data_IF_411815630801
#
_entry.id   IF_411815630801
#
_cell.length_a   1.000
_cell.length_b   1.000
_cell.length_c   1.000
_cell.angle_alpha   90.00
_cell.angle_beta   90.00
_cell.angle_gamma   90.00
#
_symmetry.space_group_name_H-M   'P 1'
#
loop_
_entity.id
_entity.type
_entity.pdbx_description
1 polymer ?
#
# COMPACT_ATOMS: atom_id res chain seq x y z
N UNK A 1 12.29 21.06 -0.66
CA UNK A 1 12.51 19.90 -0.26
C UNK A 1 11.44 19.50 0.83
N UNK A 2 10.80 19.02 1.26
CA UNK A 2 10.26 18.28 2.37
C UNK A 2 9.98 16.81 2.45
N UNK A 3 9.71 16.01 3.56
CA UNK A 3 9.53 15.16 3.76
C UNK A 3 7.74 14.42 3.62
N UNK A 4 7.55 13.44 2.87
CA UNK A 4 6.00 13.23 3.14
C UNK A 4 5.50 12.73 4.39
N UNK A 5 5.02 13.80 4.54
CA UNK A 5 3.80 14.33 5.82
C UNK A 5 2.97 13.46 6.03
N UNK A 6 2.29 13.18 4.67
CA UNK A 6 0.50 12.71 4.32
C UNK A 6 0.42 11.53 4.80
N UNK A 7 -0.72 10.88 5.22
CA UNK A 7 -0.67 9.66 5.23
C UNK A 7 -1.00 8.95 3.94
N UNK A 8 -0.48 7.71 4.07
CA UNK A 8 -0.28 7.17 2.73
C UNK A 8 -1.49 5.82 2.07
N UNK A 9 -1.98 5.82 3.79
CA UNK A 9 -3.11 4.76 3.57
C UNK A 9 -4.42 5.29 2.33
N UNK A 10 -4.41 6.18 1.69
CA UNK A 10 -5.14 6.18 0.54
C UNK A 10 -4.70 4.91 -0.69
N UNK A 11 -3.26 4.86 -0.47
CA UNK A 11 -2.93 3.62 -1.31
C UNK A 11 -3.66 2.13 -1.17
N UNK A 12 -4.29 2.55 -0.14
CA UNK A 12 -5.26 1.16 -0.12
C UNK A 12 -6.54 1.11 -0.68
N UNK A 13 -6.70 2.27 -1.38
CA UNK A 13 -7.98 2.45 -2.18
C UNK A 13 -7.61 2.22 -3.57
N UNK A 14 -6.39 2.22 -3.73
CA UNK A 14 -6.03 1.87 -5.46
C UNK A 14 -5.90 0.54 -6.05
N UNK A 15 -6.70 0.03 -6.96
CA UNK A 15 -7.24 -0.49 -7.09
C UNK A 15 -6.29 -1.52 -8.53
N UNK A 16 -5.15 -2.11 -7.91
CA UNK A 16 -4.11 -3.05 -8.98
C UNK A 16 -4.70 -4.03 -9.60
N UNK A 17 -4.46 -3.88 -11.48
CA UNK A 17 -5.24 -4.52 -12.52
C UNK A 17 -4.28 -5.55 -13.25
N UNK A 18 -4.65 -6.03 -13.80
CA UNK A 18 -3.43 -6.69 -15.32
C UNK A 18 -4.93 -6.34 -17.01
N UNK A 19 -4.55 -5.98 -17.41
CA UNK A 19 -5.18 -5.70 -18.77
C UNK A 19 -4.09 -6.31 -20.12
N UNK A 20 -4.91 -6.16 -21.00
CA UNK A 20 -4.11 -5.60 -22.40
C UNK A 20 -4.49 -4.58 -23.11
N UNK A 21 -3.21 -4.15 -23.76
CA UNK A 21 -3.58 -2.89 -24.85
C UNK A 21 -4.85 -3.33 -25.27
N UNK A 22 -5.32 -2.19 -25.67
CA UNK A 22 -6.49 -2.13 -26.98
C UNK A 22 -5.95 -1.99 -28.17
N UNK A 23 -6.60 -1.50 -28.91
CA UNK A 23 -6.23 -0.87 -30.60
C UNK A 23 -5.51 0.22 -30.30
N UNK A 24 -5.87 1.36 -30.06
CA UNK A 24 -5.62 2.46 -29.57
C UNK A 24 -4.59 2.89 -28.30
N UNK A 25 -4.17 1.36 -27.87
CA UNK A 25 -3.29 1.72 -26.59
C UNK A 25 -1.91 1.11 -27.41
N UNK A 26 -2.29 0.25 -28.05
CA UNK A 26 -1.05 -1.00 -29.27
C UNK A 26 -0.25 0.64 -29.98
N UNK A 27 -1.58 1.57 -30.61
CA UNK A 27 -1.11 2.67 -31.59
C UNK A 27 0.11 3.64 -30.84
N UNK A 28 -0.24 3.53 -29.88
CA UNK A 28 0.67 4.57 -28.59
C UNK A 28 1.91 3.51 -27.76
N UNK A 29 2.47 2.75 -28.49
CA UNK A 29 3.05 1.61 -28.45
C UNK A 29 2.99 0.11 -27.35
N UNK A 30 1.92 0.18 -27.14
CA UNK A 30 1.57 -1.43 -26.71
C UNK A 30 1.43 -2.54 -27.27
N UNK A 31 2.04 -3.49 -26.59
CA UNK A 31 2.23 -4.58 -27.25
C UNK A 31 1.13 -5.84 -26.58
N UNK A 32 1.05 -7.11 -27.53
CA UNK A 32 0.31 -8.05 -26.76
C UNK A 32 0.72 -8.51 -25.58
N UNK A 33 1.69 -8.31 -24.74
CA UNK A 33 1.75 -8.85 -23.50
C UNK A 33 1.06 -8.40 -22.62
N UNK A 34 0.81 -9.28 -21.73
CA UNK A 34 -0.42 -8.57 -20.31
C UNK A 34 0.44 -7.95 -19.35
N UNK A 35 -0.22 -6.68 -19.06
CA UNK A 35 -0.08 -5.49 -18.35
C UNK A 35 -0.21 -5.48 -17.12
N UNK A 36 0.21 -4.73 -16.00
CA UNK A 36 -0.11 -4.58 -14.78
C UNK A 36 -0.01 -2.77 -14.64
N UNK A 37 -1.18 -2.51 -14.04
CA UNK A 37 -1.44 -1.08 -13.76
C UNK A 37 -2.41 -0.78 -12.74
N UNK A 38 -2.38 0.48 -13.36
CA UNK A 38 -4.02 0.91 -12.41
C UNK A 38 -5.09 1.72 -13.56
N UNK A 39 -6.51 1.67 -13.07
CA UNK A 39 -7.16 2.41 -14.11
C UNK A 39 -6.63 4.17 -13.62
N UNK A 40 -6.49 4.98 -14.60
CA UNK A 40 -6.40 6.17 -14.66
C UNK A 40 -7.20 7.49 -13.68
N UNK A 41 -8.34 6.82 -14.74
CA UNK A 41 -9.80 7.33 -14.08
C UNK A 41 -10.15 7.32 -12.12
N UNK A 42 -9.77 6.07 -11.87
CA UNK A 42 -10.02 5.96 -10.57
C UNK A 42 -8.58 5.99 -9.49
N UNK A 43 -7.55 6.22 -10.19
CA UNK A 43 -6.70 7.04 -9.20
C UNK A 43 -6.56 8.78 -9.47
N UNK A 44 -7.55 9.40 -10.32
CA UNK A 44 -7.65 10.62 -10.61
C UNK A 44 -8.79 11.15 -9.23
N UNK A 45 -10.00 10.10 -8.77
CA UNK A 45 -10.84 10.15 -7.54
C UNK A 45 -9.94 10.55 -6.47
N UNK A 46 -9.16 9.65 -6.03
CA UNK A 46 -8.19 9.37 -5.18
C UNK A 46 -6.93 10.38 -4.91
N UNK A 47 -5.79 10.22 -6.24
CA UNK A 47 -5.20 10.90 -5.92
C UNK A 47 -4.96 11.77 -7.63
N UNK A 48 -5.33 12.61 -7.66
CA UNK A 48 -5.30 13.51 -8.83
C UNK A 48 -4.02 13.94 -9.37
N UNK A 49 -2.94 14.21 -8.62
CA UNK A 49 -1.71 14.13 -8.34
C UNK A 49 -1.07 13.48 -9.45
N UNK A 50 -1.30 12.28 -9.28
CA UNK A 50 -0.79 10.72 -9.22
C UNK A 50 -1.21 10.84 -10.96
N UNK A 51 -1.78 11.51 -11.90
CA UNK A 51 -2.35 11.10 -12.79
C UNK A 51 -2.15 12.63 -13.55
N UNK A 52 -1.64 12.06 -15.25
CA UNK A 52 -1.52 13.20 -16.35
C UNK A 52 -2.44 13.00 -17.05
N UNK A 53 -2.86 14.17 -17.60
CA UNK A 53 -4.07 14.36 -19.15
C UNK A 53 -2.84 14.70 -20.06
N UNK A 54 -3.09 13.74 -21.05
CA UNK A 54 -2.49 14.36 -22.41
C UNK A 54 -2.92 15.50 -23.10
N UNK A 55 -2.37 16.07 -24.28
CA UNK A 55 -2.97 16.79 -25.21
C UNK A 55 -4.50 16.31 -25.50
N UNK A 56 -4.50 15.05 -25.84
CA UNK A 56 -5.71 14.56 -26.95
C UNK A 56 -6.80 14.04 -25.42
N UNK A 57 -6.62 14.61 -24.62
CA UNK A 57 -7.34 13.94 -23.06
C UNK A 57 -7.35 12.42 -22.28
N UNK A 58 -5.95 11.88 -23.11
CA UNK A 58 -5.90 10.38 -21.84
C UNK A 58 -5.24 11.17 -20.79
N UNK A 59 -5.75 9.91 -20.17
CA UNK A 59 -5.24 9.76 -18.45
C UNK A 59 -3.91 8.70 -18.78
N UNK A 60 -3.23 9.33 -18.01
CA UNK A 60 -2.10 7.80 -17.33
C UNK A 60 -1.83 8.54 -16.06
N UNK A 61 -1.02 7.20 -15.49
CA UNK A 61 -0.97 7.35 -14.08
C UNK A 61 0.67 7.38 -14.39
N UNK A 62 1.40 8.57 -13.21
CA UNK A 62 2.72 8.60 -12.92
C UNK A 62 3.21 7.66 -11.96
N UNK A 63 3.65 6.67 -12.73
CA UNK A 63 4.10 5.42 -11.58
C UNK A 63 5.50 5.80 -11.32
N UNK A 64 6.30 6.82 -11.88
CA UNK A 64 7.78 7.79 -11.01
C UNK A 64 7.16 7.42 -10.25
N UNK A 65 6.28 8.65 -9.86
CA UNK A 65 6.34 9.35 -8.58
C UNK A 65 4.75 8.84 -6.95
N UNK A 66 4.63 7.57 -7.77
CA UNK A 66 3.86 6.53 -6.92
C UNK A 66 5.06 5.74 -6.06
N UNK A 67 6.56 5.53 -6.64
CA UNK A 67 7.54 4.99 -5.98
C UNK A 67 7.45 5.46 -5.02
N UNK A 68 7.70 6.53 -4.71
CA UNK A 68 8.51 7.49 -3.10
C UNK A 68 7.11 7.20 -2.33
N UNK A 69 6.01 7.59 -2.57
CA UNK A 69 5.17 7.37 -1.58
C UNK A 69 4.76 5.72 -1.77
N UNK A 70 5.10 4.87 -2.39
CA UNK A 70 5.01 3.32 -1.78
C UNK A 70 6.09 3.43 -0.73
N UNK A 71 6.87 4.19 -0.99
CA UNK A 71 8.33 3.82 -0.05
C UNK A 71 8.11 4.11 1.16
N UNK A 72 7.47 5.25 1.41
CA UNK A 72 7.01 6.01 2.57
C UNK A 72 6.02 4.98 3.35
N UNK A 73 4.80 4.29 2.73
CA UNK A 73 4.06 3.94 3.04
C UNK A 73 4.68 2.08 3.72
N UNK A 74 5.40 1.47 2.71
CA UNK A 74 6.24 0.76 3.44
C UNK A 74 7.09 0.91 4.78
N UNK A 75 7.75 2.04 4.68
CA UNK A 75 8.58 2.13 6.12
C UNK A 75 7.46 2.44 7.54
N UNK A 76 6.66 2.82 6.88
CA UNK A 76 5.31 3.23 8.21
C UNK A 76 4.49 2.20 8.20
N UNK A 77 4.92 0.90 7.69
CA UNK A 77 4.12 -0.70 7.95
C UNK A 77 5.04 -1.13 8.59
N UNK A 78 6.55 -0.84 8.09
CA UNK A 78 7.06 -1.76 8.83
C UNK A 78 7.61 -1.18 9.98
N UNK A 79 7.66 0.40 10.49
CA UNK A 79 7.33 0.60 11.98
C UNK A 79 5.99 0.28 13.01
N UNK A 80 4.95 0.25 12.32
CA UNK A 80 3.50 -0.85 12.79
C UNK A 80 4.04 -2.29 13.25
N UNK A 81 4.79 -2.64 12.30
CA UNK A 81 4.87 -3.94 12.09
C UNK A 81 5.80 -4.18 13.58
N UNK A 82 6.75 -3.52 13.85
CA UNK A 82 7.88 -3.55 14.80
C UNK A 82 6.75 -3.37 16.37
N UNK A 83 6.45 -2.64 16.26
CA UNK A 83 5.00 -1.77 17.81
C UNK A 83 4.27 -3.44 17.59
N UNK A 84 3.34 -3.76 16.73
CA UNK A 84 2.69 -4.97 17.16
C UNK A 84 3.27 -5.98 17.31
N UNK A 85 4.68 -6.12 17.06
CA UNK A 85 5.28 -7.32 17.55
C UNK A 85 5.52 -6.68 18.81
N UNK A 86 6.26 -6.46 19.32
CA UNK A 86 6.75 -5.78 20.96
C UNK A 86 5.32 -5.54 22.16
N UNK A 87 3.96 -5.70 21.18
CA UNK A 87 2.85 -5.24 22.37
C UNK A 87 2.48 -6.77 22.49
N UNK A 88 2.59 -8.10 21.29
CA UNK A 88 2.64 -9.03 21.05
C UNK A 88 3.41 -9.99 22.60
N UNK A 89 4.72 -9.27 22.09
CA UNK A 89 5.83 -10.37 23.19
C UNK A 89 5.27 -9.28 25.15
N UNK A 90 4.90 -8.46 25.01
CA UNK A 90 4.51 -8.08 26.61
C UNK A 90 3.37 -9.04 26.95
N UNK A 91 2.35 -9.10 25.40
CA UNK A 91 1.04 -9.86 26.15
C UNK A 91 1.15 -11.18 26.41
N UNK A 92 2.39 -11.91 25.35
CA UNK A 92 2.55 -13.12 25.72
C UNK A 92 3.60 -13.22 27.45
N UNK A 93 4.48 -12.49 27.42
CA UNK A 93 4.71 -12.37 29.01
C UNK A 93 3.88 -12.33 29.99
N UNK A 94 2.71 -11.58 29.59
CA UNK A 94 1.52 -11.45 30.85
C UNK A 94 0.53 -12.29 30.73
N UNK A 95 0.23 -13.12 30.21
CA UNK A 95 -0.16 -14.43 29.85
C UNK A 95 0.53 -15.53 30.65
N UNK A 96 2.01 -15.50 30.93
CA UNK A 96 2.66 -16.50 31.16
C UNK A 96 2.67 -16.22 32.71
N UNK A 97 2.92 -15.02 32.62
CA UNK A 97 2.72 -14.83 34.29
C UNK A 97 1.64 -15.10 35.19
N UNK A 98 0.43 -15.10 34.55
CA UNK A 98 -1.47 -15.12 34.63
C UNK A 98 -1.29 -16.45 34.80
N UNK A 99 -0.60 -17.32 34.04
CA UNK A 99 -0.70 -18.97 33.73
C UNK A 99 -0.47 -19.53 35.07
N UNK A 100 1.09 -19.26 35.23
CA UNK A 100 2.13 -19.35 36.82
C UNK A 100 0.92 -18.87 38.01
N UNK A 101 0.55 -18.03 37.88
CA UNK A 101 -0.08 -17.36 39.32
C UNK A 101 -2.13 -18.85 39.14
N UNK A 102 -2.02 -18.99 38.47
CA UNK A 102 -3.17 -19.91 38.29
C UNK A 102 -2.89 -21.06 38.99
N UNK A 103 -1.69 -21.80 38.16
CA UNK A 103 -1.19 -22.99 38.16
C UNK A 103 -0.43 -23.41 40.08
N UNK A 104 0.13 -22.25 40.66
CA UNK A 104 0.07 -21.87 41.50
C UNK A 104 -1.07 -21.95 42.79
N UNK A 105 -2.28 -20.85 42.29
CA UNK A 105 -3.14 -21.26 43.07
C UNK A 105 -4.04 -22.95 42.91
N UNK A 106 -3.69 -23.54 42.13
CA UNK A 106 -4.85 -25.12 41.66
C UNK A 106 -3.87 -25.96 42.31
N UNK A 107 -2.84 -25.35 42.82
CA UNK A 107 -1.49 -26.64 43.38
C UNK A 107 -1.69 -26.55 44.95
N UNK A 108 -2.99 -25.19 45.62
CA UNK A 108 -3.28 -25.52 46.76
C UNK A 108 -4.25 -26.44 47.18
#
# INVERSE_FOLDING_TARGET
VANINQETSFLNNLRPVSYYWNAKGKEKGGDNSLQYGFIAQEVEKIAPNLVNTDADGYKSVNYIQVIPVLVKSLQDHALELQKEKEKNNQQEQRIKALEEKINAILKK
#
